data_IF_933692901487
#
_entry.id   IF_933692901487
#
_cell.length_a   1.000
_cell.length_b   1.000
_cell.length_c   1.000
_cell.angle_alpha   90.00
_cell.angle_beta   90.00
_cell.angle_gamma   90.00
#
_symmetry.space_group_name_H-M   'P 1'
#
loop_
_entity.id
_entity.type
_entity.pdbx_description
1 polymer ?
#
# COMPACT_ATOMS: atom_id res chain seq x y z
N UNK A 1 -17.09 -41.26 0.88
CA UNK A 1 -18.41 -40.24 0.88
C UNK A 1 -18.29 -39.88 -1.04
N UNK A 2 -19.56 -40.38 -1.82
CA UNK A 2 -19.81 -40.10 -3.32
C UNK A 2 -19.44 -38.69 -3.44
N UNK A 3 -18.58 -38.24 -4.70
CA UNK A 3 -18.12 -37.10 -5.43
C UNK A 3 -19.91 -36.35 -5.72
N UNK A 4 -20.79 -37.09 -6.16
CA UNK A 4 -22.05 -36.15 -6.00
C UNK A 4 -22.15 -35.35 -4.69
N UNK A 5 -22.31 -36.18 -3.60
CA UNK A 5 -22.53 -35.77 -2.51
C UNK A 5 -21.37 -34.53 -2.07
N UNK A 6 -20.23 -34.70 -2.60
CA UNK A 6 -19.33 -33.60 -2.20
C UNK A 6 -19.37 -32.38 -3.00
N UNK A 7 -19.87 -32.42 -4.43
CA UNK A 7 -20.55 -31.64 -4.89
C UNK A 7 -21.63 -30.74 -4.68
N UNK A 8 -22.48 -31.16 -4.47
CA UNK A 8 -23.68 -30.84 -3.17
C UNK A 8 -23.75 -29.57 -2.43
N UNK A 9 -22.63 -30.37 -1.88
CA UNK A 9 -22.21 -29.55 -0.09
C UNK A 9 -20.87 -28.70 -0.51
N UNK A 10 -20.10 -28.39 -1.44
CA UNK A 10 -19.73 -27.53 -2.00
C UNK A 10 -20.45 -26.16 -2.83
N UNK A 11 -21.23 -26.64 -3.83
CA UNK A 11 -22.73 -25.60 -4.26
C UNK A 11 -23.77 -25.03 -3.13
N UNK A 12 -23.96 -25.97 -2.38
CA UNK A 12 -24.60 -25.23 -0.97
C UNK A 12 -23.53 -24.33 -0.32
N UNK A 13 -22.66 -24.47 0.13
CA UNK A 13 -21.54 -23.76 0.69
C UNK A 13 -21.20 -22.27 -0.42
N UNK A 14 -20.88 -22.41 -1.09
CA UNK A 14 -21.07 -21.29 -2.20
C UNK A 14 -22.27 -20.59 -2.45
N UNK A 15 -23.21 -21.31 -2.49
CA UNK A 15 -24.44 -20.44 -1.91
C UNK A 15 -24.91 -19.32 -0.77
N UNK A 16 -24.57 -20.31 0.30
CA UNK A 16 -24.34 -19.17 1.48
C UNK A 16 -23.32 -18.69 1.83
N UNK A 17 -22.38 -18.04 1.00
CA UNK A 17 -21.20 -17.06 0.88
C UNK A 17 -21.56 -15.94 0.01
N UNK A 18 -22.96 -16.22 -0.53
CA UNK A 18 -22.94 -15.31 -1.65
C UNK A 18 -22.26 -14.66 -2.64
N UNK A 19 -21.61 -16.14 -2.99
CA UNK A 19 -20.77 -16.17 -4.09
C UNK A 19 -21.10 -16.51 -5.49
N UNK A 20 -22.43 -16.26 -5.92
CA UNK A 20 -23.00 -17.45 -7.01
C UNK A 20 -22.49 -16.42 -8.33
N UNK A 21 -22.53 -15.33 -8.16
CA UNK A 21 -21.65 -14.33 -9.14
C UNK A 21 -20.81 -14.23 -9.21
N UNK A 22 -19.33 -14.75 -8.10
CA UNK A 22 -18.51 -14.20 -8.74
C UNK A 22 -17.83 -15.80 -9.13
N UNK A 23 -18.36 -16.74 -9.48
CA UNK A 23 -17.68 -18.02 -10.56
C UNK A 23 -17.63 -17.74 -11.56
N UNK A 24 -18.31 -16.72 -12.37
CA UNK A 24 -18.10 -16.09 -13.82
C UNK A 24 -16.49 -14.83 -13.49
N UNK A 25 -16.31 -14.74 -12.62
CA UNK A 25 -14.94 -13.82 -12.30
C UNK A 25 -13.69 -13.92 -12.31
N UNK A 26 -13.52 -14.78 -12.86
CA UNK A 26 -11.78 -15.91 -13.15
C UNK A 26 -11.53 -15.62 -14.83
N UNK A 27 -10.87 -14.39 -15.11
CA UNK A 27 -9.67 -14.32 -16.44
C UNK A 27 -10.77 -14.78 -17.73
N UNK A 28 -10.63 -15.60 -17.95
CA UNK A 28 -11.31 -16.46 -18.86
C UNK A 28 -12.58 -15.46 -19.19
N UNK A 29 -13.32 -15.22 -18.54
CA UNK A 29 -14.71 -14.73 -18.46
C UNK A 29 -14.62 -13.26 -18.82
N UNK A 30 -13.38 -12.49 -18.77
CA UNK A 30 -13.28 -11.60 -19.01
C UNK A 30 -12.56 -10.45 -20.29
N UNK A 31 -12.16 -11.28 -21.28
CA UNK A 31 -11.94 -11.60 -22.53
C UNK A 31 -13.56 -11.32 -23.25
N UNK A 32 -14.31 -12.29 -23.30
CA UNK A 32 -15.48 -12.39 -24.12
C UNK A 32 -16.72 -11.68 -23.72
N UNK A 33 -16.58 -10.95 -22.58
CA UNK A 33 -17.98 -9.83 -22.18
C UNK A 33 -17.07 -8.41 -22.36
N UNK A 34 -16.03 -8.25 -22.55
CA UNK A 34 -15.44 -6.64 -22.84
C UNK A 34 -14.48 -6.59 -24.06
N UNK A 35 -14.20 -7.44 -24.31
CA UNK A 35 -12.75 -7.23 -25.43
C UNK A 35 -11.95 -6.58 -24.81
N UNK A 36 -11.29 -7.24 -23.70
CA UNK A 36 -9.92 -6.75 -23.33
C UNK A 36 -8.50 -7.66 -23.48
N UNK A 37 -7.45 -6.89 -23.77
CA UNK A 37 -6.24 -7.70 -23.70
C UNK A 37 -5.83 -7.87 -22.30
N UNK A 38 -5.92 -9.61 -21.71
CA UNK A 38 -5.48 -9.45 -20.85
C UNK A 38 -4.11 -10.31 -20.90
N UNK A 39 -3.09 -9.54 -20.28
CA UNK A 39 -1.23 -10.13 -19.94
C UNK A 39 -1.23 -10.31 -18.57
N UNK A 40 -1.05 -11.98 -18.43
CA UNK A 40 -0.52 -12.24 -17.15
C UNK A 40 0.73 -13.11 -16.97
N UNK A 41 1.18 -13.06 -16.00
CA UNK A 41 2.65 -13.84 -15.82
C UNK A 41 2.40 -14.37 -14.27
N UNK A 42 1.82 -15.94 -14.81
CA UNK A 42 1.92 -16.86 -13.62
C UNK A 42 3.31 -17.59 -13.17
N UNK A 43 3.65 -18.34 -11.82
CA UNK A 43 4.92 -19.27 -11.91
C UNK A 43 4.42 -20.27 -11.60
N UNK A 44 3.22 -21.21 -11.52
CA UNK A 44 3.35 -22.31 -11.05
C UNK A 44 1.73 -22.10 -12.04
N UNK A 45 0.88 -23.00 -12.64
CA UNK A 45 -0.11 -23.54 -13.16
C UNK A 45 -0.53 -24.42 -12.79
N UNK A 46 -1.76 -24.94 -12.26
CA UNK A 46 -2.59 -25.74 -12.64
C UNK A 46 -2.99 -25.87 -14.28
N UNK A 47 -3.12 -27.63 -14.75
CA UNK A 47 -3.34 -27.97 -16.07
C UNK A 47 -4.54 -27.29 -16.27
N UNK A 48 -6.13 -27.16 -15.09
CA UNK A 48 -6.52 -26.60 -15.75
C UNK A 48 -6.92 -24.98 -16.13
N UNK A 49 -6.12 -24.31 -15.12
CA UNK A 49 -6.13 -23.37 -15.36
C UNK A 49 -5.45 -22.62 -16.99
N UNK A 50 -4.35 -23.69 -17.13
CA UNK A 50 -3.66 -23.60 -18.31
C UNK A 50 -4.35 -23.60 -19.80
N UNK A 51 -5.25 -24.61 -19.83
CA UNK A 51 -6.51 -24.77 -20.21
C UNK A 51 -7.56 -23.69 -21.22
N UNK A 52 -7.09 -22.79 -20.14
CA UNK A 52 -7.87 -21.53 -20.62
C UNK A 52 -7.51 -20.34 -20.99
N UNK A 53 -5.84 -20.49 -21.48
CA UNK A 53 -5.35 -19.23 -21.80
C UNK A 53 -5.43 -19.51 -23.43
N UNK A 54 -5.22 -18.55 -24.53
CA UNK A 54 -5.62 -18.62 -25.89
C UNK A 54 -3.74 -18.46 -25.90
N UNK A 55 -3.15 -17.74 -25.53
CA UNK A 55 -1.85 -17.55 -26.12
C UNK A 55 -1.06 -17.53 -25.05
N UNK A 56 0.18 -18.75 -25.32
CA UNK A 56 1.41 -19.45 -24.03
C UNK A 56 2.45 -17.87 -24.60
N UNK A 57 3.05 -17.26 -24.07
CA UNK A 57 4.46 -16.76 -24.04
C UNK A 57 5.09 -17.95 -22.74
N UNK A 58 6.57 -18.54 -23.22
CA UNK A 58 7.45 -18.90 -22.24
C UNK A 58 8.89 -17.91 -22.50
N UNK A 59 9.20 -17.75 -21.31
CA UNK A 59 10.86 -16.81 -21.05
C UNK A 59 12.12 -17.46 -20.49
N UNK A 60 12.97 -18.06 -21.07
CA UNK A 60 14.02 -17.79 -20.03
C UNK A 60 15.24 -17.16 -20.35
N UNK A 61 15.80 -16.85 -18.92
CA UNK A 61 17.03 -15.91 -18.78
C UNK A 61 16.52 -14.69 -19.63
N UNK A 62 15.49 -14.35 -20.04
CA UNK A 62 15.37 -13.25 -20.62
C UNK A 62 14.78 -13.49 -21.92
N UNK A 63 14.88 -14.61 -22.33
CA UNK A 63 15.23 -14.71 -24.10
C UNK A 63 13.46 -15.67 -24.31
N UNK A 64 12.92 -15.40 -25.61
CA UNK A 64 11.70 -15.90 -25.95
C UNK A 64 11.81 -17.51 -26.35
N UNK A 65 11.17 -18.34 -25.72
CA UNK A 65 11.29 -19.77 -26.48
C UNK A 65 10.64 -20.45 -26.97
N UNK A 66 9.09 -19.45 -26.56
CA UNK A 66 7.66 -20.31 -27.22
C UNK A 66 6.72 -18.83 -27.11
N UNK A 67 6.19 -18.45 -28.25
CA UNK A 67 5.11 -17.64 -28.50
C UNK A 67 4.33 -17.78 -29.73
N UNK A 68 2.90 -17.98 -28.86
CA UNK A 68 1.79 -18.54 -29.76
C UNK A 68 0.79 -19.49 -29.24
N UNK A 69 -0.31 -19.90 -29.75
CA UNK A 69 -1.33 -20.59 -29.26
C UNK A 69 -1.20 -21.73 -28.35
N UNK A 70 -1.74 -21.70 -26.87
CA UNK A 70 -1.56 -22.73 -26.24
C UNK A 70 -2.10 -24.30 -26.40
N UNK A 71 -2.76 -24.78 -27.20
CA UNK A 71 -2.96 -25.86 -27.91
C UNK A 71 -1.83 -26.33 -28.22
N UNK A 72 -1.27 -25.23 -29.09
CA UNK A 72 -0.33 -25.65 -30.16
C UNK A 72 0.84 -25.72 -29.59
N UNK A 73 1.38 -25.67 -28.45
CA UNK A 73 2.61 -25.93 -27.29
C UNK A 73 3.02 -27.06 -27.52
N UNK A 74 1.75 -27.93 -26.75
CA UNK A 74 2.09 -29.36 -26.66
C UNK A 74 2.43 -29.96 -28.03
N UNK A 75 2.17 -29.43 -29.20
CA UNK A 75 2.28 -30.36 -30.44
C UNK A 75 4.02 -30.17 -30.97
N UNK A 76 4.15 -28.34 -30.69
CA UNK A 76 5.44 -28.22 -30.75
C UNK A 76 6.29 -28.74 -30.55
N UNK A 77 6.30 -28.80 -28.60
CA UNK A 77 7.02 -29.86 -27.69
C UNK A 77 7.11 -30.91 -28.05
N UNK A 78 5.67 -31.94 -28.73
CA UNK A 78 6.32 -33.01 -29.06
C UNK A 78 6.99 -34.09 -30.56
N UNK A 79 6.96 -32.42 -31.52
CA UNK A 79 7.37 -32.43 -32.94
C UNK A 79 8.93 -32.44 -33.13
N UNK A 80 9.38 -31.81 -31.53
CA UNK A 80 10.97 -31.75 -31.41
C UNK A 80 11.35 -32.91 -30.75
N UNK A 81 10.59 -33.50 -30.34
CA UNK A 81 11.49 -35.07 -30.08
C UNK A 81 11.94 -34.69 -28.19
N UNK A 82 11.83 -33.30 -27.54
CA UNK A 82 12.29 -33.29 -26.26
C UNK A 82 11.81 -33.76 -25.44
N UNK A 83 12.36 -34.47 -24.44
CA UNK A 83 11.85 -35.42 -23.50
C UNK A 83 10.19 -36.08 -23.11
N UNK A 84 10.45 -37.30 -23.59
CA UNK A 84 9.26 -38.05 -23.29
C UNK A 84 8.47 -37.64 -22.17
N UNK A 85 7.21 -37.11 -22.38
CA UNK A 85 5.85 -36.81 -21.45
C UNK A 85 6.01 -38.07 -20.13
N UNK A 86 6.41 -37.95 -19.26
CA UNK A 86 6.47 -39.14 -18.26
C UNK A 86 4.31 -39.55 -18.51
N UNK A 87 3.65 -40.19 -18.11
CA UNK A 87 2.47 -40.32 -18.84
C UNK A 87 1.47 -39.65 -16.97
N UNK A 88 2.31 -39.25 -16.63
CA UNK A 88 2.00 -38.58 -15.46
C UNK A 88 2.39 -37.57 -14.92
N UNK A 89 2.56 -36.71 -16.03
CA UNK A 89 3.26 -35.60 -15.46
C UNK A 89 2.45 -34.39 -16.38
N UNK A 90 2.32 -33.21 -15.38
CA UNK A 90 1.16 -32.10 -15.89
C UNK A 90 1.92 -31.26 -17.11
N UNK A 91 1.65 -31.16 -18.70
CA UNK A 91 2.25 -30.23 -19.12
C UNK A 91 2.52 -28.79 -19.02
N UNK A 92 2.59 -28.33 -18.05
CA UNK A 92 2.89 -26.46 -17.60
C UNK A 92 3.59 -26.78 -16.80
N UNK A 93 3.83 -27.66 -15.80
CA UNK A 93 4.84 -28.46 -15.04
C UNK A 93 6.30 -28.79 -15.79
N UNK A 94 5.96 -29.64 -16.94
CA UNK A 94 6.90 -30.14 -17.93
C UNK A 94 7.49 -29.06 -18.68
N UNK A 95 6.61 -28.09 -19.37
CA UNK A 95 7.43 -26.50 -20.15
C UNK A 95 8.37 -26.08 -18.87
N UNK A 96 8.00 -25.27 -17.59
CA UNK A 96 8.85 -24.75 -16.63
C UNK A 96 9.68 -25.55 -16.27
N UNK A 97 9.96 -27.36 -15.76
CA UNK A 97 11.27 -27.98 -15.52
C UNK A 97 12.27 -28.05 -17.19
N UNK A 98 11.54 -27.86 -18.38
CA UNK A 98 12.01 -28.31 -19.25
C UNK A 98 13.18 -26.87 -19.77
N UNK A 99 12.64 -25.28 -19.70
CA UNK A 99 12.73 -24.11 -19.63
C UNK A 99 13.92 -23.49 -18.45
N UNK A 100 13.58 -23.93 -17.10
CA UNK A 100 14.17 -23.63 -15.87
C UNK A 100 15.90 -24.17 -15.51
N UNK A 101 16.63 -23.12 -15.44
CA UNK A 101 17.94 -23.83 -14.60
C UNK A 101 18.42 -24.25 -13.54
N UNK A 102 17.25 -23.63 -12.68
CA UNK A 102 17.70 -23.87 -11.34
C UNK A 102 16.64 -25.32 -10.60
N UNK A 103 16.27 -25.90 -11.06
CA UNK A 103 15.71 -27.34 -10.90
C UNK A 103 16.91 -28.24 -10.94
N UNK A 104 17.96 -28.15 -11.49
CA UNK A 104 19.35 -29.04 -11.91
C UNK A 104 20.59 -29.18 -10.38
N UNK A 105 20.03 -28.31 -9.59
CA UNK A 105 20.93 -28.14 -8.29
C UNK A 105 22.00 -29.40 -7.65
N UNK A 106 21.12 -30.68 -8.16
CA UNK A 106 21.28 -31.75 -7.56
C UNK A 106 22.17 -32.96 -8.07
N UNK A 107 22.60 -31.99 -9.75
CA UNK A 107 23.32 -33.42 -10.33
C UNK A 107 24.29 -32.23 -10.54
N UNK A 108 25.89 -32.95 -10.04
CA UNK A 108 26.89 -32.51 -10.36
C UNK A 108 27.51 -32.59 -11.44
N UNK A 109 26.89 -32.93 -12.65
CA UNK A 109 27.38 -33.22 -14.15
C UNK A 109 26.53 -32.28 -15.21
N UNK A 110 26.41 -30.88 -15.07
CA UNK A 110 26.29 -30.34 -16.75
C UNK A 110 26.12 -29.14 -16.50
N UNK A 111 26.57 -28.06 -16.18
CA UNK A 111 26.22 -26.90 -16.23
C UNK A 111 26.68 -26.30 -17.85
N UNK A 112 27.02 -27.05 -18.52
CA UNK A 112 27.13 -26.62 -20.25
C UNK A 112 25.79 -27.52 -20.82
N UNK A 113 25.21 -28.54 -20.32
CA UNK A 113 23.90 -29.00 -21.66
C UNK A 113 22.60 -28.22 -21.15
N UNK A 114 22.14 -28.06 -20.28
CA UNK A 114 21.03 -26.56 -19.89
C UNK A 114 20.90 -25.81 -20.75
N UNK A 115 22.15 -25.26 -20.52
CA UNK A 115 22.48 -23.90 -21.77
C UNK A 115 22.61 -24.15 -23.25
N UNK A 116 23.14 -25.04 -23.26
CA UNK A 116 22.93 -25.41 -24.58
C UNK A 116 21.86 -25.82 -25.30
N UNK A 117 20.60 -26.72 -24.46
CA UNK A 117 19.21 -27.14 -24.91
C UNK A 117 18.51 -25.87 -25.10
N UNK A 118 18.49 -24.83 -24.20
CA UNK A 118 17.66 -23.67 -24.34
C UNK A 118 18.03 -22.52 -25.14
N UNK A 119 19.73 -22.77 -25.96
CA UNK A 119 19.87 -21.90 -27.08
C UNK A 119 19.60 -22.64 -28.15
N UNK A 120 19.31 -24.06 -28.29
CA UNK A 120 19.33 -24.87 -29.32
C UNK A 120 17.36 -24.70 -29.36
N UNK A 121 16.67 -24.49 -28.59
CA UNK A 121 15.28 -24.22 -28.58
C UNK A 121 15.21 -22.74 -28.77
N UNK A 122 16.23 -21.69 -28.18
CA UNK A 122 15.67 -20.69 -28.86
C UNK A 122 16.01 -20.26 -30.41
N UNK A 123 16.91 -21.57 -31.82
CA UNK A 123 17.55 -21.49 -32.50
C UNK A 123 15.96 -22.25 -33.06
N UNK A 124 15.80 -23.00 -32.97
CA UNK A 124 14.48 -23.60 -33.13
C UNK A 124 13.53 -23.00 -33.26
N UNK A 125 12.72 -22.14 -32.52
CA UNK A 125 11.71 -21.90 -32.27
C UNK A 125 11.79 -19.88 -33.27
N UNK A 126 13.12 -19.48 -33.39
CA UNK A 126 13.54 -18.65 -34.85
C UNK A 126 13.28 -19.05 -36.10
N UNK A 127 13.60 -20.49 -35.76
CA UNK A 127 13.60 -21.58 -37.78
C UNK A 127 12.25 -21.75 -37.86
N UNK A 128 11.12 -21.68 -36.50
CA UNK A 128 9.95 -22.40 -36.97
C UNK A 128 8.95 -21.02 -37.72
N UNK A 129 8.05 -21.81 -38.30
CA UNK A 129 6.74 -21.40 -39.33
C UNK A 129 6.01 -20.21 -38.17
N UNK A 130 5.93 -20.99 -37.33
CA UNK A 130 5.78 -19.76 -35.83
C UNK A 130 6.10 -18.31 -35.56
N UNK A 131 7.49 -18.22 -35.41
CA UNK A 131 7.71 -17.22 -35.03
C UNK A 131 7.41 -16.26 -36.30
N UNK A 132 7.63 -16.75 -37.98
CA UNK A 132 7.62 -16.08 -38.98
C UNK A 132 6.09 -15.53 -38.75
N UNK A 133 5.47 -16.27 -38.75
CA UNK A 133 3.32 -16.18 -38.57
C UNK A 133 3.54 -14.68 -37.16
N UNK A 134 4.02 -15.06 -36.29
CA UNK A 134 3.69 -13.93 -35.09
C UNK A 134 4.99 -12.94 -35.73
N UNK A 135 5.76 -12.60 -36.07
CA UNK A 135 6.46 -11.36 -36.91
C UNK A 135 6.02 -10.95 -38.24
N UNK A 136 5.36 -11.50 -38.80
CA UNK A 136 4.78 -11.19 -40.00
C UNK A 136 3.50 -10.39 -39.25
N UNK A 137 2.59 -11.05 -38.95
CA UNK A 137 1.03 -10.34 -37.83
C UNK A 137 1.81 -8.84 -37.01
N UNK A 138 2.56 -9.44 -36.63
CA UNK A 138 3.28 -8.04 -35.60
C UNK A 138 3.68 -6.70 -36.70
N UNK A 139 4.20 -7.00 -37.57
CA UNK A 139 4.35 -6.42 -38.74
C UNK A 139 3.59 -5.48 -39.66
N UNK A 140 2.40 -6.31 -39.75
CA UNK A 140 1.45 -5.93 -40.31
C UNK A 140 0.03 -5.26 -39.52
N UNK A 141 0.41 -5.51 -37.98
CA UNK A 141 -0.03 -4.58 -36.85
C UNK A 141 0.11 -2.99 -37.11
N UNK A 142 1.60 -3.15 -36.89
CA UNK A 142 1.92 -1.59 -36.87
C UNK A 142 2.13 -1.09 -38.40
N UNK A 143 1.95 -1.99 -39.41
CA UNK A 143 1.63 -0.95 -40.72
C UNK A 143 0.37 -0.53 -40.87
N UNK A 144 -0.97 -1.39 -40.15
CA UNK A 144 -2.38 -1.19 -40.58
C UNK A 144 -3.15 -1.04 -39.61
N UNK A 145 -2.72 -0.18 -38.71
CA UNK A 145 -3.30 0.27 -37.16
C UNK A 145 -2.16 1.32 -36.33
N UNK A 146 -2.36 2.42 -36.99
CA UNK A 146 -2.07 3.71 -35.89
C UNK A 146 -3.45 3.47 -35.20
N UNK A 147 -4.43 2.62 -34.30
CA UNK A 147 -5.54 3.19 -34.48
C UNK A 147 -4.72 3.73 -32.78
N UNK A 148 -6.52 4.59 -32.53
CA UNK A 148 -6.28 5.29 -30.88
C UNK A 148 -6.50 4.51 -30.24
N UNK A 149 -5.04 4.76 -29.63
CA UNK A 149 -4.73 4.47 -28.29
C UNK A 149 -6.15 5.00 -27.71
N UNK A 150 -6.78 3.55 -26.38
CA UNK A 150 -7.88 4.35 -26.01
C UNK A 150 -7.70 5.64 -25.03
N UNK A 151 -8.37 6.87 -25.72
CA UNK A 151 -7.37 8.18 -24.66
C UNK A 151 -7.46 7.71 -23.32
N UNK A 152 -6.43 8.07 -22.74
CA UNK A 152 -6.13 7.80 -20.99
C UNK A 152 -7.52 8.23 -20.43
N UNK A 153 -8.62 7.36 -19.84
CA UNK A 153 -9.51 8.26 -19.28
C UNK A 153 -9.42 9.31 -18.45
N UNK A 154 -9.93 10.33 -18.43
CA UNK A 154 -9.85 12.07 -17.72
C UNK A 154 -9.22 11.77 -16.29
N UNK A 155 -8.28 11.81 -16.05
CA UNK A 155 -7.89 12.13 -14.55
C UNK A 155 -9.13 13.12 -13.73
N UNK A 156 -9.26 12.81 -12.62
CA UNK A 156 -9.97 13.17 -11.41
C UNK A 156 -9.21 14.79 -10.68
N UNK A 157 -10.24 15.87 -11.15
CA UNK A 157 -9.29 17.09 -10.75
C UNK A 157 -8.89 16.84 -9.19
N UNK A 158 -7.60 17.67 -9.08
CA UNK A 158 -7.31 17.39 -7.53
C UNK A 158 -7.90 17.58 -6.67
N UNK A 159 -8.98 18.74 -6.48
CA UNK A 159 -10.00 19.17 -5.37
C UNK A 159 -10.27 17.85 -4.88
N UNK A 160 -11.50 17.09 -6.16
CA UNK A 160 -11.82 15.75 -5.89
C UNK A 160 -11.31 14.83 -5.60
N UNK A 161 -9.85 14.97 -5.96
CA UNK A 161 -8.88 13.81 -5.23
C UNK A 161 -9.00 13.87 -3.91
N UNK A 162 -8.11 14.93 -3.37
CA UNK A 162 -8.44 15.63 -2.17
C UNK A 162 -9.58 15.17 -1.66
N UNK A 163 -11.12 15.47 -1.70
CA UNK A 163 -11.86 15.69 -0.71
C UNK A 163 -12.31 14.03 -0.48
N UNK A 164 -12.11 12.86 -1.96
CA UNK A 164 -12.23 11.96 -1.52
C UNK A 164 -11.30 11.07 -0.26
N UNK A 165 -10.09 11.48 -0.44
CA UNK A 165 -9.34 11.25 0.07
C UNK A 165 -8.97 11.50 1.74
N UNK A 166 -9.48 13.25 1.92
CA UNK A 166 -10.30 13.48 3.05
C UNK A 166 -11.18 12.38 3.93
N UNK A 167 -12.59 12.23 3.38
CA UNK A 167 -13.69 11.55 3.61
C UNK A 167 -12.94 9.78 3.88
N UNK A 168 -12.48 9.62 3.11
CA UNK A 168 -11.48 8.01 3.61
C UNK A 168 -10.75 8.39 4.49
N UNK A 169 -10.00 9.17 5.05
CA UNK A 169 -9.47 9.21 6.03
C UNK A 169 -10.14 9.71 7.51
N UNK A 170 -11.11 10.68 7.33
CA UNK A 170 -11.89 10.92 8.22
C UNK A 170 -12.84 9.35 8.84
N UNK A 171 -13.23 8.38 7.54
CA UNK A 171 -13.97 7.24 8.27
C UNK A 171 -12.80 6.26 8.71
N UNK A 172 -11.67 6.31 8.17
CA UNK A 172 -10.45 5.43 9.01
C UNK A 172 -10.62 6.12 10.31
N UNK A 173 -10.31 7.09 10.51
CA UNK A 173 -10.01 7.73 11.68
C UNK A 173 -10.98 7.55 13.08
N UNK A 174 -12.50 7.65 12.30
CA UNK A 174 -13.72 6.88 13.19
C UNK A 174 -13.83 5.97 13.77
N UNK A 175 -13.32 5.07 12.51
CA UNK A 175 -13.05 3.37 12.98
C UNK A 175 -12.81 2.93 13.87
N UNK A 176 -11.20 3.68 13.64
CA UNK A 176 -9.90 3.18 14.94
C UNK A 176 -10.39 3.62 16.02
N UNK A 177 -11.33 2.88 16.92
CA UNK A 177 -11.36 3.18 18.24
C UNK A 177 -9.97 3.51 18.85
N UNK A 178 -9.60 2.33 19.07
CA UNK A 178 -9.06 2.03 19.87
C UNK A 178 -7.39 3.29 19.84
N UNK A 179 -7.27 3.81 18.52
CA UNK A 179 -5.92 4.68 18.38
C UNK A 179 -6.64 6.21 18.95
N UNK A 180 -7.70 6.82 17.81
CA UNK A 180 -8.01 7.92 18.53
C UNK A 180 -9.01 8.41 19.81
N UNK A 181 -9.65 7.24 19.82
CA UNK A 181 -10.02 7.36 21.33
C UNK A 181 -9.36 7.52 22.29
N UNK A 182 -8.59 6.13 22.71
CA UNK A 182 -7.88 6.13 23.38
C UNK A 182 -6.50 7.06 23.92
N UNK A 183 -6.07 7.77 22.72
CA UNK A 183 -5.32 8.75 22.97
C UNK A 183 -5.80 10.10 23.73
N UNK A 184 -7.07 10.23 22.81
CA UNK A 184 -7.99 11.37 23.28
C UNK A 184 -8.14 11.30 24.97
N UNK A 185 -8.41 9.88 25.56
CA UNK A 185 -8.92 9.87 27.28
C UNK A 185 -7.46 9.98 27.82
N UNK A 186 -6.36 9.15 27.63
CA UNK A 186 -5.02 9.27 28.28
C UNK A 186 -4.62 10.97 27.90
N UNK A 187 -5.09 11.78 27.39
CA UNK A 187 -5.11 13.55 26.78
C UNK A 187 -5.52 13.93 28.08
N UNK A 188 -6.94 13.34 28.41
CA UNK A 188 -7.97 13.93 29.17
C UNK A 188 -7.58 13.61 30.65
N UNK A 189 -7.08 12.89 30.88
CA UNK A 189 -6.51 11.98 32.14
C UNK A 189 -4.86 13.01 32.34
N UNK A 190 -4.11 13.33 31.70
CA UNK A 190 -2.93 13.63 31.55
C UNK A 190 -3.22 15.40 32.00
N UNK A 191 -4.18 16.25 31.22
CA UNK A 191 -4.90 17.36 31.86
C UNK A 191 -5.23 17.34 32.85
N UNK A 192 -5.86 16.59 33.89
CA UNK A 192 -6.63 16.70 35.12
C UNK A 192 -5.71 16.34 35.75
N UNK A 193 -4.40 15.33 35.49
CA UNK A 193 -3.41 15.15 36.70
C UNK A 193 -2.41 16.86 36.42
N UNK A 194 -1.85 17.14 35.31
CA UNK A 194 -1.34 18.43 35.61
C UNK A 194 -1.95 20.02 36.17
N UNK A 195 -3.64 19.48 35.92
CA UNK A 195 -4.63 20.89 36.47
C UNK A 195 -4.09 20.71 37.96
N UNK A 196 -4.43 19.52 38.57
CA UNK A 196 -4.70 19.18 40.12
C UNK A 196 -3.14 19.58 40.68
N UNK A 197 -1.79 19.36 40.13
CA UNK A 197 -0.43 19.73 40.54
C UNK A 197 -0.11 21.26 40.54
N UNK A 198 -1.34 22.10 39.57
CA UNK A 198 -0.73 23.55 39.58
C UNK A 198 -2.44 23.91 39.43
N UNK A 199 -2.67 23.48 41.04
CA UNK A 199 -4.17 24.02 41.30
C UNK A 199 -4.19 25.40 41.86
N UNK A 200 -4.96 26.38 41.14
CA UNK A 200 -5.28 27.66 41.59
C UNK A 200 -3.90 28.47 41.97
N UNK A 201 -3.11 28.76 41.53
CA UNK A 201 -1.94 29.70 41.32
C UNK A 201 -2.18 31.20 41.66
N UNK A 202 -2.10 31.35 42.57
CA UNK A 202 -2.11 32.42 43.61
C UNK A 202 -1.07 33.89 42.54
N UNK A 203 -0.94 34.93 43.39
CA UNK A 203 0.27 36.05 43.15
C UNK A 203 1.03 36.40 43.58
N UNK A 204 1.76 35.27 43.75
CA UNK A 204 2.99 35.88 44.90
C UNK A 204 4.00 35.64 43.20
N UNK A 205 5.24 36.34 43.75
CA UNK A 205 6.58 36.32 43.09
C UNK A 205 7.09 34.65 42.45
N UNK A 206 6.81 33.66 43.36
CA UNK A 206 7.16 32.40 42.82
C UNK A 206 5.91 32.03 42.01
N UNK A 207 4.42 32.01 42.07
CA UNK A 207 3.67 31.96 41.07
C UNK A 207 4.02 31.88 40.10
N UNK A 208 4.64 33.18 39.75
CA UNK A 208 4.96 33.55 38.18
C UNK A 208 6.22 32.29 37.38
N UNK A 209 6.90 31.96 38.28
CA UNK A 209 7.72 30.88 38.42
C UNK A 209 6.69 29.64 37.53
N UNK A 210 5.53 28.84 38.69
CA UNK A 210 4.89 28.04 38.48
C UNK A 210 4.25 27.92 37.61
N UNK A 211 3.71 29.48 37.05
CA UNK A 211 3.06 29.43 35.70
C UNK A 211 3.56 29.17 34.32
N UNK A 212 4.49 29.86 34.41
CA UNK A 212 5.68 29.79 33.33
C UNK A 212 6.12 27.69 33.23
N UNK A 213 6.25 27.26 34.22
CA UNK A 213 6.38 25.64 34.40
C UNK A 213 5.12 24.85 33.95
N UNK A 214 4.10 25.28 34.50
CA UNK A 214 2.44 24.82 34.09
C UNK A 214 2.30 24.80 32.43
N UNK A 215 2.98 25.82 32.40
CA UNK A 215 2.17 26.46 30.40
C UNK A 215 3.56 24.76 30.06
N UNK A 216 4.93 25.30 30.23
CA UNK A 216 5.69 24.61 29.71
C UNK A 216 5.43 23.09 29.78
N UNK A 217 4.74 22.32 30.44
CA UNK A 217 4.37 21.04 31.11
C UNK A 217 3.37 21.09 30.48
N UNK A 218 2.42 21.79 30.21
CA UNK A 218 0.99 20.79 29.51
C UNK A 218 1.39 20.95 27.76
N UNK A 219 2.17 21.98 27.02
CA UNK A 219 2.83 22.26 25.83
C UNK A 219 3.55 20.95 25.47
N UNK A 220 4.12 20.90 26.74
CA UNK A 220 5.42 19.60 26.04
C UNK A 220 4.91 18.17 26.62
N UNK A 221 3.65 18.06 27.14
CA UNK A 221 3.41 16.94 27.02
C UNK A 221 2.50 16.44 26.27
N UNK A 222 1.51 17.16 26.01
CA UNK A 222 0.48 17.25 24.99
C UNK A 222 1.28 17.19 23.45
N UNK A 223 2.55 17.57 23.66
CA UNK A 223 3.09 17.33 22.37
C UNK A 223 4.05 16.26 21.77
N UNK A 224 4.43 16.11 23.18
CA UNK A 224 5.52 14.71 23.06
C UNK A 224 4.40 13.24 23.17
N UNK A 225 3.35 13.25 23.48
CA UNK A 225 2.51 12.25 23.24
C UNK A 225 2.20 12.15 21.80
N UNK A 226 1.79 13.41 20.95
CA UNK A 226 1.94 13.09 19.71
C UNK A 226 2.51 12.15 18.83
N UNK A 227 4.17 11.64 19.65
CA UNK A 227 4.38 11.02 18.86
C UNK A 227 4.23 9.58 19.23
N UNK A 228 3.03 8.95 19.66
CA UNK A 228 2.45 7.84 20.04
C UNK A 228 1.38 8.21 18.66
N UNK A 229 0.99 9.11 18.36
CA UNK A 229 0.87 9.51 16.31
C UNK A 229 1.34 8.49 15.45
N UNK A 230 2.58 8.55 15.87
CA UNK A 230 3.71 7.53 14.05
C UNK A 230 3.33 6.49 13.92
N UNK A 231 3.16 5.55 14.85
CA UNK A 231 3.17 4.25 14.19
C UNK A 231 1.62 4.12 13.13
N UNK A 232 0.67 4.83 13.51
CA UNK A 232 -0.41 5.13 12.29
C UNK A 232 -0.13 6.00 11.21
N UNK A 233 0.68 7.18 11.26
CA UNK A 233 1.68 7.66 10.27
C UNK A 233 1.88 6.86 9.35
N UNK A 234 2.86 6.14 10.30
CA UNK A 234 3.66 4.93 9.25
C UNK A 234 2.98 4.36 8.51
N UNK A 235 1.84 3.49 8.77
CA UNK A 235 1.39 2.49 8.29
C UNK A 235 -0.07 3.16 7.14
N UNK A 236 -0.09 4.00 7.62
CA UNK A 236 -0.99 4.98 6.52
C UNK A 236 0.24 5.28 5.51
N UNK A 237 1.13 6.09 5.75
CA UNK A 237 2.00 6.20 4.69
C UNK A 237 2.81 4.71 4.10
N UNK A 238 2.75 3.82 4.72
CA UNK A 238 3.60 2.27 4.10
C UNK A 238 2.19 1.95 3.41
N UNK A 239 1.32 1.86 3.49
CA UNK A 239 0.09 1.63 2.24
C UNK A 239 0.00 2.97 1.14
N UNK A 240 0.56 4.35 1.44
CA UNK A 240 0.37 5.03 0.33
C UNK A 240 1.95 5.24 -0.43
N UNK A 241 2.81 4.70 0.40
CA UNK A 241 4.52 4.65 -0.45
C UNK A 241 4.74 3.16 -0.69
N UNK A 242 3.87 2.17 -0.32
CA UNK A 242 4.22 0.93 -1.22
C UNK A 242 3.17 1.28 -2.36
N UNK A 243 2.25 2.05 -2.13
CA UNK A 243 1.33 2.38 -3.59
C UNK A 243 2.66 3.36 -4.64
N UNK A 244 3.05 4.12 -4.14
CA UNK A 244 3.90 5.47 -4.50
C UNK A 244 4.90 4.70 -4.82
N UNK A 245 5.76 4.23 -4.04
CA UNK A 245 7.02 3.18 -4.54
C UNK A 245 7.11 2.43 -5.60
N UNK A 246 5.95 1.63 -5.75
CA UNK A 246 5.32 0.45 -6.78
C UNK A 246 5.00 1.37 -8.00
N UNK A 247 4.72 2.84 -8.72
CA UNK A 247 4.58 3.78 -9.00
C UNK A 247 6.09 4.20 -9.19
N UNK A 248 6.80 4.54 -8.65
CA UNK A 248 8.20 5.44 -8.87
C UNK A 248 9.13 4.06 -9.42
N UNK A 249 9.07 2.95 -8.87
CA UNK A 249 10.09 2.18 -9.76
C UNK A 249 9.59 1.06 -10.88
N UNK A 250 8.81 2.30 -11.66
CA UNK A 250 8.70 2.00 -12.93
C UNK A 250 7.28 1.14 -13.84
N UNK A 251 6.71 -0.08 -12.53
CA UNK A 251 6.12 -1.36 -12.41
C UNK A 251 5.07 -1.05 -12.55
N UNK A 252 4.29 0.15 -12.52
CA UNK A 252 3.07 0.28 -12.88
C UNK A 252 2.73 2.02 -13.23
N UNK A 253 3.63 2.55 -13.74
CA UNK A 253 3.64 3.71 -14.12
C UNK A 253 1.57 4.25 -14.71
N UNK A 254 0.75 2.99 -15.19
CA UNK A 254 -0.49 3.57 -15.53
C UNK A 254 -1.81 3.66 -14.85
N UNK A 255 -1.59 3.20 -13.33
CA UNK A 255 -2.42 3.14 -12.89
C UNK A 255 -2.80 4.97 -11.87
N UNK A 256 -2.42 5.49 -12.22
CA UNK A 256 -2.35 7.36 -12.17
C UNK A 256 -3.32 8.03 -11.21
N UNK A 257 -4.03 7.24 -9.71
CA UNK A 257 -4.81 7.77 -8.89
C UNK A 257 -5.17 8.87 -8.33
N UNK A 258 -3.42 9.13 -7.81
CA UNK A 258 -3.37 10.17 -6.68
C UNK A 258 -2.28 10.61 -6.88
N UNK A 259 -1.87 12.50 -6.68
CA UNK A 259 -0.75 13.17 -6.34
C UNK A 259 -0.06 12.67 -5.37
N UNK A 260 0.90 12.99 -4.42
CA UNK A 260 1.32 13.14 -3.84
C UNK A 260 1.24 14.43 -2.87
N UNK A 261 0.73 15.46 -3.63
CA UNK A 261 0.38 16.48 -2.69
C UNK A 261 -0.81 16.31 -2.10
N UNK A 262 -2.37 15.88 -3.35
CA UNK A 262 -3.27 15.60 -2.70
C UNK A 262 -3.32 14.85 -1.76
N UNK A 263 -2.49 13.85 -1.39
CA UNK A 263 -2.24 13.02 -0.20
C UNK A 263 -2.13 14.13 0.70
N UNK A 264 -0.82 14.42 0.92
CA UNK A 264 -0.43 15.10 2.24
C UNK A 264 -1.54 15.99 2.45
N UNK A 265 -2.25 17.18 1.15
CA UNK A 265 -3.64 17.93 1.84
C UNK A 265 -4.35 17.27 2.56
N UNK A 266 -4.97 16.23 1.86
CA UNK A 266 -6.26 15.19 2.10
C UNK A 266 -6.03 14.90 4.06
N UNK A 267 -4.81 14.73 3.93
CA UNK A 267 -4.59 13.87 5.53
C UNK A 267 -4.88 15.20 6.55
N UNK A 268 -3.92 16.32 6.18
CA UNK A 268 -3.58 17.28 7.06
C UNK A 268 -5.33 17.83 7.39
N UNK A 269 -6.21 18.10 5.91
CA UNK A 269 -7.58 18.54 5.99
C UNK A 269 -8.18 17.17 7.18
N UNK A 270 -7.83 16.28 7.09
CA UNK A 270 -8.92 15.31 8.06
C UNK A 270 -8.30 15.04 9.25
N UNK A 271 -7.16 15.05 9.59
CA UNK A 271 -6.57 15.36 10.82
C UNK A 271 -6.85 16.58 11.78
N UNK A 272 -6.92 17.43 11.40
CA UNK A 272 -7.83 18.29 11.66
C UNK A 272 -9.07 18.72 12.67
N UNK A 273 -10.03 18.40 13.06
CA UNK A 273 -11.29 18.04 13.67
C UNK A 273 -10.36 17.04 14.95
N UNK A 274 -9.98 16.72 14.45
CA UNK A 274 -9.19 15.25 15.67
C UNK A 274 -8.61 15.85 16.16
N UNK A 275 -7.27 16.90 15.67
CA UNK A 275 -6.54 17.83 16.38
C UNK A 275 -7.26 19.42 16.87
N UNK A 276 -8.17 19.43 17.04
CA UNK A 276 -8.65 20.45 17.65
C UNK A 276 -9.38 19.43 18.90
N UNK A 277 -10.15 18.84 18.70
CA UNK A 277 -10.80 17.75 20.18
C UNK A 277 -9.69 17.85 21.18
N UNK A 278 -8.47 17.11 20.76
CA UNK A 278 -7.80 16.53 21.50
C UNK A 278 -6.83 17.99 22.21
N UNK A 279 -7.06 19.06 21.53
CA UNK A 279 -6.49 20.21 22.03
C UNK A 279 -7.10 21.21 22.73
N UNK A 280 -8.78 21.26 22.59
CA UNK A 280 -9.39 21.86 23.16
C UNK A 280 -10.66 21.33 24.58
N UNK A 281 -10.37 19.82 24.68
CA UNK A 281 -10.73 19.10 26.02
C UNK A 281 -10.19 19.25 26.76
N UNK A 282 -8.49 18.96 26.54
CA UNK A 282 -7.81 18.74 27.70
C UNK A 282 -6.85 20.61 27.98
N UNK A 283 -6.58 21.29 26.76
CA UNK A 283 -6.85 22.83 26.94
C UNK A 283 -7.56 23.51 27.98
N UNK A 284 -9.26 23.19 28.19
CA UNK A 284 -10.05 23.41 29.03
C UNK A 284 -10.11 23.32 30.33
N UNK A 285 -9.58 21.45 30.49
CA UNK A 285 -9.32 21.38 31.47
C UNK A 285 -7.87 22.16 32.46
N UNK A 286 -6.84 22.38 31.69
CA UNK A 286 -5.85 22.37 32.14
C UNK A 286 -5.79 23.61 32.42
N UNK A 287 -6.80 25.01 31.27
CA UNK A 287 -6.66 26.08 31.94
C UNK A 287 -7.47 26.61 33.04
N UNK A 288 -8.91 26.04 33.07
CA UNK A 288 -9.89 26.54 34.28
C UNK A 288 -9.03 25.93 35.63
N UNK A 289 -8.41 24.54 35.81
CA UNK A 289 -8.49 24.44 36.70
C UNK A 289 -6.80 24.59 37.51
N UNK A 290 -6.30 25.66 37.01
CA UNK A 290 -5.00 25.90 37.01
C UNK A 290 -5.09 27.63 37.61
N UNK A 291 -6.50 27.72 37.65
CA UNK A 291 -6.97 29.03 37.75
C UNK A 291 -6.40 30.63 36.61
N UNK A 292 -5.73 30.12 35.20
CA UNK A 292 -5.42 31.45 34.53
C UNK A 292 -6.38 32.25 34.54
N UNK A 293 -6.09 33.34 33.51
CA UNK A 293 -6.88 34.52 33.40
C UNK A 293 -8.29 34.65 33.37
N UNK A 294 -8.89 35.01 33.95
CA UNK A 294 -10.60 34.79 33.67
C UNK A 294 -11.17 35.99 32.66
N UNK A 295 -11.03 35.34 31.06
CA UNK A 295 -11.14 36.20 30.16
C UNK A 295 -11.45 35.33 28.52
N UNK A 296 -12.34 35.25 28.15
CA UNK A 296 -12.79 34.08 26.91
C UNK A 296 -12.04 34.62 25.86
N UNK A 297 -11.36 35.74 25.23
CA UNK A 297 -10.28 36.24 24.39
C UNK A 297 -8.81 35.55 24.83
N UNK A 298 -8.91 35.36 26.35
CA UNK A 298 -7.35 35.07 26.38
C UNK A 298 -7.63 33.23 26.05
N UNK A 299 -8.82 32.30 26.67
CA UNK A 299 -9.01 31.16 26.68
C UNK A 299 -8.64 30.67 25.44
N UNK A 300 -9.44 31.66 24.27
CA UNK A 300 -8.89 31.05 22.79
C UNK A 300 -7.81 31.46 22.48
N UNK A 301 -7.15 31.99 22.77
CA UNK A 301 -5.96 32.53 22.45
C UNK A 301 -4.83 31.29 22.59
N UNK A 302 -5.03 30.84 23.78
CA UNK A 302 -4.37 29.89 24.70
C UNK A 302 -4.49 28.31 23.81
N UNK A 303 -5.80 28.19 23.43
CA UNK A 303 -6.02 26.73 22.78
C UNK A 303 -6.11 27.38 21.43
N UNK A 304 -5.85 28.40 20.65
CA UNK A 304 -5.56 28.54 19.18
C UNK A 304 -3.25 28.22 19.07
N UNK A 305 -3.33 28.34 20.50
CA UNK A 305 -1.53 28.19 20.58
C UNK A 305 -1.08 27.28 20.67
N UNK A 306 -2.00 26.11 21.77
CA UNK A 306 -2.12 24.92 21.71
C UNK A 306 -2.15 24.15 20.40
N UNK A 307 -3.40 24.04 19.76
CA UNK A 307 -3.55 23.28 18.50
C UNK A 307 -2.72 23.61 17.22
N UNK A 308 -2.09 25.02 17.49
CA UNK A 308 -0.79 25.45 16.39
C UNK A 308 0.34 24.52 16.78
N UNK A 309 1.24 24.83 17.83
CA UNK A 309 1.72 23.37 18.38
C UNK A 309 1.47 22.06 18.14
N UNK A 310 0.25 21.99 18.22
CA UNK A 310 0.08 20.55 18.06
C UNK A 310 -0.15 20.06 16.35
N UNK A 311 0.00 20.97 15.70
CA UNK A 311 -0.82 20.80 14.27
C UNK A 311 0.85 21.07 13.77
N UNK A 312 1.93 21.67 14.16
CA UNK A 312 3.38 21.36 14.18
C UNK A 312 4.02 20.37 14.01
N UNK A 313 3.77 20.08 15.48
CA UNK A 313 4.45 18.27 15.41
C UNK A 313 3.89 17.38 14.85
N UNK A 314 2.50 17.33 14.79
CA UNK A 314 2.33 16.44 13.87
C UNK A 314 2.48 16.34 12.10
N UNK A 315 2.66 17.75 11.75
CA UNK A 315 3.34 17.82 10.63
C UNK A 315 5.03 17.52 10.24
N UNK A 316 5.56 17.43 11.35
CA UNK A 316 6.53 17.35 11.65
C UNK A 316 6.93 15.92 11.86
N UNK A 317 5.99 15.26 12.50
CA UNK A 317 6.16 13.48 12.51
C UNK A 317 5.51 13.44 10.91
N UNK A 318 5.17 13.76 10.11
CA UNK A 318 4.77 13.41 8.81
C UNK A 318 5.65 13.43 8.06
N UNK A 319 6.45 14.54 8.07
CA UNK A 319 7.99 14.77 7.67
C UNK A 319 9.04 13.57 7.92
N UNK A 320 9.16 13.10 9.12
CA UNK A 320 10.04 12.08 9.90
C UNK A 320 9.66 10.86 9.50
N UNK A 321 8.31 10.73 9.03
CA UNK A 321 7.81 9.19 8.78
C UNK A 321 8.20 9.26 7.25
N UNK A 322 7.97 10.17 6.30
CA UNK A 322 8.26 9.65 4.78
C UNK A 322 9.99 9.89 4.47
N UNK A 323 10.79 10.23 5.53
CA UNK A 323 12.49 9.70 5.31
C UNK A 323 12.79 8.86 5.85
N UNK A 324 12.01 8.01 7.19
CA UNK A 324 13.00 6.87 7.71
C UNK A 324 11.64 5.62 7.45
N UNK A 325 12.50 4.44 7.03
CA UNK A 325 11.76 3.64 6.43
C UNK A 325 11.51 2.49 7.40
N UNK A 326 11.56 2.50 8.71
CA UNK A 326 11.39 2.20 9.86
C UNK A 326 10.21 2.17 10.90
N UNK A 327 9.33 2.06 11.46
CA UNK A 327 8.49 2.74 12.52
C UNK A 327 8.99 2.98 13.70
N UNK A 328 9.63 2.30 14.43
CA UNK A 328 10.91 2.35 15.37
C UNK A 328 11.57 3.56 15.37
N UNK A 329 12.56 3.83 14.37
CA UNK A 329 13.85 4.46 14.08
C UNK A 329 12.97 5.87 13.87
N UNK A 330 12.03 5.84 13.38
CA UNK A 330 11.02 7.52 13.21
C UNK A 330 10.68 7.79 14.83
N UNK A 331 9.92 6.81 15.61
CA UNK A 331 9.96 7.38 16.94
C UNK A 331 11.13 7.61 17.91
N UNK A 332 12.34 6.88 17.23
CA UNK A 332 13.48 7.75 18.19
C UNK A 332 13.67 9.00 17.36
N UNK A 333 13.39 9.22 16.33
CA UNK A 333 14.26 10.68 15.65
C UNK A 333 12.90 11.58 16.02
N UNK A 334 11.31 11.20 15.85
CA UNK A 334 10.75 12.46 16.11
C UNK A 334 11.32 12.25 17.61
N UNK A 335 11.20 11.78 18.51
CA UNK A 335 11.12 12.03 20.08
C UNK A 335 12.97 12.86 19.83
N UNK A 336 13.66 12.34 19.76
CA UNK A 336 15.18 13.06 19.80
C UNK A 336 14.79 14.78 19.10
N UNK A 337 14.09 14.98 17.86
CA UNK A 337 14.25 16.47 17.33
C UNK A 337 13.07 17.02 18.23
N UNK A 338 12.06 16.27 18.63
CA UNK A 338 11.02 17.15 19.63
C UNK A 338 11.50 17.39 21.15
N UNK A 339 12.56 16.28 21.81
CA UNK A 339 13.01 16.67 23.11
C UNK A 339 14.48 17.75 22.95
N UNK A 340 15.05 17.86 21.97
CA UNK A 340 15.77 19.19 21.54
C UNK A 340 14.59 20.07 21.01
N UNK A 341 13.59 20.32 20.57
CA UNK A 341 12.91 22.01 20.71
C UNK A 341 12.40 21.96 21.98
N UNK A 342 11.98 21.48 22.61
CA UNK A 342 11.52 21.45 24.51
C UNK A 342 12.67 22.19 24.59
N UNK A 343 13.58 21.71 24.64
CA UNK A 343 15.05 21.96 25.59
C UNK A 343 15.46 23.61 25.21
N UNK A 344 15.12 23.99 23.68
CA UNK A 344 15.39 25.39 23.00
C UNK A 344 14.36 26.41 23.33
N UNK A 345 13.31 25.55 24.01
CA UNK A 345 11.70 26.35 24.25
C UNK A 345 12.44 27.24 25.00
N UNK A 346 13.21 27.79 25.66
CA UNK A 346 13.88 29.13 26.79
C UNK A 346 12.87 29.23 28.26
N UNK A 347 12.80 27.72 28.57
CA UNK A 347 12.18 27.54 30.09
C UNK A 347 13.69 27.23 30.72
N UNK A 348 14.28 26.43 30.69
CA UNK A 348 15.15 25.26 31.49
C UNK A 348 16.07 26.57 31.13
#
# INVERSE_FOLDING_TARGET
MPRSEKKERAETAIREMGLQDAINTRIGGLDQLHGRTIITSIHQTSSEVFALFDNLCLLSSGRTVYFGAAHAANEVFLLFKWFPMSNTSKPPDHFLKTINKDFEEDIDQGFSEAEEAIHILIKAYKSSGSYQQVQTQAVTWVFQEGGALQKKRSHAGFINQSLVLTRKSCVNMYRDLGYYWLRLAIYITLAFALGTIFYDLGFTSSSTQDRGAMLMYIASFLTFMSIGGFPSYVEDMKVSFFVFFRWFSGRERLNGHFGPTAFVVGNTESSVPYLLLISLIPGVIAYYLTGLQKGFDHFIYFSMVLFTCMMLVESLMMIVASIVPNFLLGIITGAGIQGLMILGGGFF
#
